data_IF_316010123260
#
_entry.id   IF_316010123260
#
_cell.length_a   1.000
_cell.length_b   1.000
_cell.length_c   1.000
_cell.angle_alpha   90.00
_cell.angle_beta   90.00
_cell.angle_gamma   90.00
#
_symmetry.space_group_name_H-M   'P 1'
#
loop_
_entity.id
_entity.type
_entity.pdbx_description
1 polymer ?
#
# COMPACT_ATOMS: atom_id res chain seq x y z
N UNK A 1 13.94 8.88 -4.47
CA UNK A 1 14.23 8.82 -6.02
C UNK A 1 13.77 7.61 -6.67
N UNK A 2 12.31 7.72 -7.82
CA UNK A 2 11.89 6.47 -8.25
C UNK A 2 12.34 6.14 -9.11
N UNK A 3 12.67 4.74 -9.71
CA UNK A 3 13.57 4.89 -10.85
C UNK A 3 12.67 4.79 -12.25
N UNK A 4 13.92 5.28 -13.31
CA UNK A 4 13.74 5.75 -14.09
C UNK A 4 12.46 4.55 -15.32
N UNK A 5 12.77 3.71 -15.39
CA UNK A 5 11.62 2.28 -15.77
C UNK A 5 10.19 2.55 -14.89
N UNK A 6 10.21 2.91 -13.82
CA UNK A 6 8.90 2.95 -13.26
C UNK A 6 9.16 2.51 -12.29
N UNK A 7 7.93 2.66 -11.56
CA UNK A 7 7.30 2.23 -10.04
C UNK A 7 6.71 1.30 -10.27
N UNK A 8 5.80 0.51 -9.14
CA UNK A 8 3.88 -0.08 -8.81
C UNK A 8 3.84 0.71 -7.31
N UNK A 9 2.79 0.84 -7.15
CA UNK A 9 2.41 1.00 -5.68
C UNK A 9 1.89 -0.53 -5.06
N UNK A 10 1.54 -0.43 -3.74
CA UNK A 10 1.09 -1.18 -2.90
C UNK A 10 0.03 -0.82 -2.10
N UNK A 11 -1.52 -1.22 -2.09
CA UNK A 11 -2.53 -0.49 -1.07
C UNK A 11 -2.26 -1.14 0.52
N UNK A 12 -2.08 -0.84 1.29
CA UNK A 12 -2.38 -1.26 2.50
C UNK A 12 -4.23 -1.65 2.94
N UNK A 13 -3.96 -2.76 3.18
CA UNK A 13 -5.43 -3.12 3.76
C UNK A 13 -5.80 -3.19 5.21
N UNK A 14 -6.95 -2.80 5.37
CA UNK A 14 -7.80 -2.77 6.97
C UNK A 14 -9.18 -3.52 6.62
N UNK A 15 -9.37 -4.62 7.57
CA UNK A 15 -10.65 -4.79 7.64
C UNK A 15 -10.82 -6.14 9.33
N UNK A 16 -12.22 -5.67 9.36
CA UNK A 16 -12.36 -6.79 10.70
C UNK A 16 -12.61 -8.09 10.71
N UNK A 17 -11.98 -8.70 11.77
CA UNK A 17 -11.89 -9.78 12.27
C UNK A 17 -13.29 -10.40 12.10
N UNK A 18 -13.63 -11.87 11.75
CA UNK A 18 -14.73 -12.31 12.03
C UNK A 18 -15.36 -12.40 13.33
N UNK A 19 -15.66 -12.10 13.86
CA UNK A 19 -16.05 -12.64 15.37
C UNK A 19 -15.85 -11.04 16.19
N UNK A 20 -15.09 -10.74 16.06
CA UNK A 20 -14.82 -8.83 16.48
C UNK A 20 -15.85 -8.78 18.09
N UNK A 21 -15.09 -8.66 19.18
CA UNK A 21 -15.77 -8.39 20.23
C UNK A 21 -16.27 -6.92 20.15
N UNK A 22 -16.23 -6.06 19.63
CA UNK A 22 -16.88 -4.73 19.23
C UNK A 22 -16.70 -4.75 18.03
N UNK A 23 -17.75 -4.98 16.75
CA UNK A 23 -17.91 -4.84 15.21
C UNK A 23 -18.28 -3.37 15.06
N UNK A 24 -18.92 -2.93 16.05
CA UNK A 24 -19.52 -1.56 15.82
C UNK A 24 -18.08 -0.59 16.12
N UNK A 25 -17.56 -0.89 16.79
CA UNK A 25 -15.79 0.20 16.70
C UNK A 25 -15.54 -0.02 15.85
N UNK A 26 -14.92 -1.55 15.51
CA UNK A 26 -14.29 -1.60 13.71
C UNK A 26 -14.53 -1.42 12.46
N UNK A 27 -15.77 -1.47 12.52
CA UNK A 27 -16.51 -0.30 11.52
C UNK A 27 -16.50 0.47 11.41
N UNK A 28 -16.70 1.64 12.76
CA UNK A 28 -16.31 2.99 12.90
C UNK A 28 -15.15 3.13 12.36
N UNK A 29 -13.85 2.41 13.01
CA UNK A 29 -12.29 2.69 12.63
C UNK A 29 -12.83 2.66 11.25
N UNK A 30 -12.77 1.35 10.09
CA UNK A 30 -12.60 0.86 9.10
C UNK A 30 -12.98 2.36 8.58
N UNK A 31 -14.06 2.80 8.61
CA UNK A 31 -15.11 3.76 7.57
C UNK A 31 -14.18 5.17 8.07
N UNK A 32 -13.70 5.44 9.05
CA UNK A 32 -12.93 6.68 9.30
C UNK A 32 -11.79 6.41 8.40
N UNK A 33 -10.88 5.43 8.44
CA UNK A 33 -9.64 5.24 7.58
C UNK A 33 -9.38 5.04 6.50
N UNK A 34 -11.23 4.74 5.69
CA UNK A 34 -11.18 5.06 4.34
C UNK A 34 -11.50 6.65 3.95
N UNK A 35 -12.09 6.84 4.81
CA UNK A 35 -12.89 8.31 4.71
C UNK A 35 -11.89 9.02 3.46
N UNK A 36 -12.65 10.61 3.01
CA UNK A 36 -11.74 11.47 2.71
C UNK A 36 -10.77 12.30 3.56
N UNK A 37 -11.62 12.57 4.82
CA UNK A 37 -11.39 12.94 6.54
C UNK A 37 -10.32 12.66 6.73
N UNK A 38 -10.40 11.19 7.55
CA UNK A 38 -9.24 10.16 7.60
C UNK A 38 -7.65 10.11 7.51
N UNK A 39 -8.21 9.98 5.59
CA UNK A 39 -6.92 10.16 4.82
C UNK A 39 -6.15 11.48 4.80
N UNK A 40 -7.05 12.21 4.32
CA UNK A 40 -6.38 13.80 5.09
C UNK A 40 -6.08 14.19 6.45
N UNK A 41 -6.18 13.42 7.25
CA UNK A 41 -6.03 13.99 8.48
C UNK A 41 -4.56 12.96 8.81
N UNK A 42 -4.32 11.93 8.52
CA UNK A 42 -2.95 10.77 8.12
C UNK A 42 -1.95 11.47 7.28
N UNK A 43 -2.58 11.74 5.97
CA UNK A 43 -1.84 12.99 5.30
C UNK A 43 -1.08 13.52 5.64
N UNK A 44 -1.70 14.65 6.33
CA UNK A 44 -0.91 15.66 6.64
C UNK A 44 -0.32 15.60 7.64
N UNK A 45 -0.47 14.52 8.76
CA UNK A 45 0.19 14.16 10.00
C UNK A 45 1.48 13.64 9.68
N UNK A 46 1.39 12.45 8.72
CA UNK A 46 2.52 11.75 8.55
C UNK A 46 3.41 11.73 7.46
N UNK A 47 3.26 12.69 6.45
CA UNK A 47 4.10 12.92 5.38
C UNK A 47 4.47 12.23 4.49
N UNK A 48 4.74 10.74 4.46
CA UNK A 48 5.14 9.82 4.36
C UNK A 48 4.36 8.86 3.38
N UNK A 49 3.32 8.79 3.11
CA UNK A 49 2.75 7.96 2.87
C UNK A 49 1.52 8.48 1.54
N UNK A 50 1.29 7.64 0.58
CA UNK A 50 0.41 8.21 0.08
C UNK A 50 -0.87 7.35 -0.27
N UNK A 51 -2.28 8.03 -0.03
CA UNK A 51 -3.91 7.67 0.30
C UNK A 51 -4.21 7.20 -1.29
N UNK A 52 -5.24 6.30 -0.63
CA UNK A 52 -6.10 5.67 -1.97
C UNK A 52 -7.14 6.45 -1.94
N UNK A 53 -7.79 7.43 -1.49
CA UNK A 53 -9.51 8.21 -1.52
C UNK A 53 -8.92 9.06 -2.47
N UNK A 54 -9.35 9.24 -3.57
CA UNK A 54 -9.09 10.30 -4.45
C UNK A 54 -9.63 11.94 -4.10
N UNK A 55 -10.52 11.91 -3.17
CA UNK A 55 -10.88 12.74 -2.49
C UNK A 55 -10.17 13.08 -1.37
N UNK A 56 -8.97 13.06 -0.80
CA UNK A 56 -8.29 13.06 0.31
C UNK A 56 -7.63 14.25 0.05
N UNK A 57 -7.41 15.17 0.77
CA UNK A 57 -6.18 16.64 0.33
C UNK A 57 -5.44 16.47 1.73
N UNK A 58 -3.87 16.95 1.38
CA UNK A 58 -2.88 17.09 2.15
C UNK A 58 -1.88 17.57 1.33
N UNK A 59 -0.40 17.66 1.80
CA UNK A 59 0.44 17.94 1.37
C UNK A 59 1.34 17.73 1.76
N UNK A 60 2.92 17.06 1.08
CA UNK A 60 3.51 16.21 1.88
C UNK A 60 5.18 16.71 1.01
N UNK A 61 5.72 17.01 1.98
CA UNK A 61 7.30 17.31 1.28
C UNK A 61 8.11 16.51 1.33
N UNK A 62 8.03 14.87 1.21
CA UNK A 62 8.93 13.90 1.10
C UNK A 62 8.28 13.13 0.05
N UNK A 63 7.06 13.79 -0.52
CA UNK A 63 6.77 12.75 -1.76
C UNK A 63 6.05 13.93 -2.79
N UNK A 64 7.01 13.47 -4.10
CA UNK A 64 6.53 13.96 -5.59
C UNK A 64 4.88 14.04 -5.59
N UNK A 65 4.87 14.80 -6.66
CA UNK A 65 2.80 14.45 -7.13
C UNK A 65 2.84 13.09 -7.49
N UNK A 66 1.65 12.68 -7.87
CA UNK A 66 1.62 11.24 -8.67
C UNK A 66 1.81 11.21 -9.78
N UNK A 67 1.63 12.74 -10.61
CA UNK A 67 1.86 12.64 -11.98
C UNK A 67 3.11 12.88 -12.38
N UNK A 68 4.11 13.09 -11.27
CA UNK A 68 5.74 12.69 -11.41
C UNK A 68 6.02 11.33 -11.40
N UNK A 69 5.43 10.57 -10.95
CA UNK A 69 5.58 9.40 -10.79
C UNK A 69 5.02 8.26 -12.32
N UNK A 70 6.24 7.71 -12.76
CA UNK A 70 5.95 6.54 -13.97
C UNK A 70 5.44 5.61 -13.25
N UNK A 71 3.94 5.53 -13.07
CA UNK A 71 3.38 4.03 -12.67
C UNK A 71 3.43 3.14 -14.14
N UNK A 72 3.65 1.85 -13.21
CA UNK A 72 3.64 0.31 -13.58
C UNK A 72 2.35 -0.58 -13.46
N UNK A 73 1.85 -1.19 -14.57
CA UNK A 73 0.99 -2.12 -13.93
C UNK A 73 1.52 -3.31 -13.00
N UNK A 74 1.27 -3.72 -11.85
CA UNK A 74 1.55 -4.78 -11.33
C UNK A 74 0.45 -5.46 -11.10
N UNK A 75 0.34 -6.92 -12.08
CA UNK A 75 -0.24 -8.29 -12.12
C UNK A 75 -0.77 -8.54 -10.81
N UNK A 76 -1.22 -8.12 -10.13
CA UNK A 76 -1.99 -9.12 -8.62
C UNK A 76 -1.91 -10.10 -9.05
N UNK A 77 -3.02 -10.64 -9.72
CA UNK A 77 -3.95 -12.19 -9.93
C UNK A 77 -2.37 -12.84 -10.25
N UNK A 78 -1.42 -12.70 -11.04
CA UNK A 78 -0.29 -13.43 -11.37
C UNK A 78 0.26 -13.88 -9.86
N UNK A 79 0.54 -12.66 -9.59
CA UNK A 79 1.68 -12.54 -8.44
C UNK A 79 0.95 -13.50 -6.89
N UNK A 80 -0.23 -13.44 -7.04
CA UNK A 80 -1.31 -14.28 -5.97
C UNK A 80 -0.62 -15.87 -6.22
N UNK A 81 -0.83 -16.13 -7.51
CA UNK A 81 -1.41 -17.47 -8.31
C UNK A 81 0.43 -17.93 -8.42
N UNK A 82 1.09 -17.11 -8.37
CA UNK A 82 2.67 -17.79 -8.78
C UNK A 82 3.54 -17.33 -7.28
N UNK A 83 2.75 -17.07 -6.28
CA UNK A 83 3.94 -16.49 -5.09
C UNK A 83 4.96 -17.73 -4.77
N UNK A 84 4.19 -19.08 -4.48
CA UNK A 84 5.40 -19.91 -3.86
C UNK A 84 6.54 -19.96 -4.86
N UNK A 85 6.15 -20.47 -6.26
CA UNK A 85 7.24 -20.20 -7.15
C UNK A 85 8.74 -18.95 -7.13
N UNK A 86 7.70 -18.32 -7.31
CA UNK A 86 8.98 -16.84 -7.15
C UNK A 86 9.31 -17.00 -5.80
N UNK A 87 8.90 -16.93 -4.70
CA UNK A 87 9.96 -16.93 -2.97
C UNK A 87 10.86 -18.20 -3.37
N UNK A 88 10.38 -19.82 -3.57
CA UNK A 88 11.12 -20.48 -4.09
C UNK A 88 12.36 -20.24 -4.86
N UNK A 89 12.61 -19.37 -6.10
CA UNK A 89 13.42 -18.84 -6.70
C UNK A 89 14.25 -17.64 -6.21
N UNK A 90 13.48 -17.45 -5.48
CA UNK A 90 14.49 -16.14 -4.57
C UNK A 90 15.20 -16.70 -3.49
N UNK A 91 14.46 -17.68 -3.02
CA UNK A 91 15.44 -18.18 -1.67
C UNK A 91 16.63 -18.87 -1.89
N UNK A 92 16.47 -19.35 -3.37
CA UNK A 92 17.57 -20.48 -4.59
C UNK A 92 18.60 -19.67 -4.50
N UNK A 93 18.23 -18.19 -5.39
CA UNK A 93 19.24 -17.08 -5.64
C UNK A 93 20.15 -16.62 -4.27
N UNK A 94 19.19 -16.17 -3.27
CA UNK A 94 19.84 -15.15 -2.32
C UNK A 94 20.85 -16.06 -1.57
N UNK A 95 20.49 -17.67 -1.41
CA UNK A 95 21.33 -18.33 -0.24
C UNK A 95 22.19 -18.99 -1.00
N UNK A 96 22.69 -18.66 -2.73
CA UNK A 96 23.31 -19.45 -3.32
C UNK A 96 25.12 -17.85 -3.63
N UNK A 97 24.46 -16.92 -3.49
CA UNK A 97 25.36 -15.57 -2.83
C UNK A 97 25.79 -15.37 -1.94
N UNK A 98 24.67 -15.49 -0.97
CA UNK A 98 25.58 -15.17 0.69
C UNK A 98 25.77 -16.39 1.12
N UNK A 99 26.74 -17.28 1.42
CA UNK A 99 27.44 -18.64 1.71
C UNK A 99 28.34 -17.63 3.50
#
# INVERSE_FOLDING_TARGET
VFPEDGTSASAFGCAMIKGAPNPEGAKAMINYLMSPEGQSYLGNALGTLRFTNSKAVYKTPYLPATEDVKWVTRDIDWLVANKKSVLEKWNKIFTSVNR
#
